data_IF_146107970428
#
_entry.id   IF_146107970428
#
_cell.length_a   1.000
_cell.length_b   1.000
_cell.length_c   1.000
_cell.angle_alpha   90.00
_cell.angle_beta   90.00
_cell.angle_gamma   90.00
#
_symmetry.space_group_name_H-M   'P 1'
#
loop_
_entity.id
_entity.type
_entity.pdbx_description
1 polymer ?
#
# COMPACT_ATOMS: atom_id res chain seq x y z
N UNK A 1 9.42 1.24 9.67
CA UNK A 1 7.57 1.88 9.58
C UNK A 1 6.59 0.96 9.92
N UNK A 2 5.81 1.81 10.75
CA UNK A 2 4.63 1.34 11.27
C UNK A 2 3.50 1.40 9.84
N UNK A 3 2.47 0.43 10.80
CA UNK A 3 1.64 0.48 9.44
C UNK A 3 0.74 1.54 9.14
N UNK A 4 0.53 1.72 7.67
CA UNK A 4 -0.12 2.47 7.77
C UNK A 4 0.42 4.19 7.12
N UNK A 5 1.56 4.03 7.78
CA UNK A 5 2.79 5.02 7.32
C UNK A 5 2.98 5.72 6.09
N UNK A 6 2.01 6.88 5.77
CA UNK A 6 2.60 7.39 4.44
C UNK A 6 3.42 8.01 3.97
N UNK A 7 4.30 7.53 2.46
CA UNK A 7 6.01 8.50 2.78
C UNK A 7 5.91 8.67 1.13
N UNK A 8 6.75 9.25 0.65
CA UNK A 8 6.93 9.61 -0.21
C UNK A 8 8.63 8.70 -0.86
N UNK A 9 8.54 7.74 -1.53
CA UNK A 9 10.06 7.62 -1.69
C UNK A 9 10.55 8.22 -3.39
N UNK A 10 11.59 8.53 -3.81
CA UNK A 10 11.87 9.74 -3.97
C UNK A 10 12.72 8.66 -5.30
N UNK A 11 13.05 9.17 -6.44
CA UNK A 11 13.75 7.82 -7.52
C UNK A 11 13.41 6.57 -7.50
N UNK A 12 12.00 6.36 -7.10
CA UNK A 12 11.58 4.77 -6.80
C UNK A 12 11.80 4.43 -7.95
N UNK A 13 13.08 3.13 -7.63
CA UNK A 13 13.57 2.49 -8.72
C UNK A 13 13.24 1.68 -9.94
N UNK A 14 12.05 0.87 -9.23
CA UNK A 14 11.41 0.05 -9.78
C UNK A 14 10.47 0.18 -11.18
N UNK A 15 10.50 1.06 -11.97
CA UNK A 15 9.76 1.37 -12.69
C UNK A 15 10.02 0.74 -14.21
N UNK A 16 9.19 0.33 -15.11
CA UNK A 16 9.47 -0.38 -15.95
C UNK A 16 9.71 0.87 -17.37
N UNK A 17 9.21 2.01 -17.20
CA UNK A 17 9.82 2.69 -18.22
C UNK A 17 10.85 3.99 -17.92
N UNK A 18 12.06 3.55 -17.11
CA UNK A 18 13.20 3.90 -17.00
C UNK A 18 13.14 5.61 -17.00
N UNK A 19 12.40 6.29 -16.45
CA UNK A 19 12.18 7.61 -15.86
C UNK A 19 12.26 7.24 -14.09
N UNK A 20 12.75 7.57 -13.09
CA UNK A 20 12.82 8.16 -12.16
C UNK A 20 11.69 8.95 -11.65
N UNK A 21 10.79 8.77 -10.67
CA UNK A 21 9.81 9.40 -10.71
C UNK A 21 9.52 9.37 -8.67
N UNK A 22 9.55 10.95 -8.38
CA UNK A 22 8.90 10.30 -6.90
C UNK A 22 7.22 10.31 -6.93
N UNK A 23 7.06 8.74 -5.59
CA UNK A 23 5.63 8.12 -5.77
C UNK A 23 5.78 7.56 -4.05
N UNK A 24 4.34 8.06 -4.27
CA UNK A 24 3.60 8.18 -2.51
C UNK A 24 3.32 6.59 -2.22
N UNK A 25 3.56 6.37 -1.45
CA UNK A 25 3.43 4.86 -0.69
C UNK A 25 2.21 5.06 0.70
N UNK A 26 1.96 3.82 0.75
CA UNK A 26 1.54 3.53 2.30
C UNK A 26 1.80 1.79 2.23
N UNK A 27 2.61 1.77 3.66
CA UNK A 27 2.85 0.68 4.31
C UNK A 27 2.23 0.01 4.63
N UNK A 28 2.01 -1.33 4.75
CA UNK A 28 1.05 -2.29 5.10
C UNK A 28 1.72 -3.94 5.94
N UNK A 29 2.93 -3.39 6.22
CA UNK A 29 3.98 -4.37 6.77
C UNK A 29 4.57 -5.44 6.85
N UNK A 30 5.04 -6.62 7.12
CA UNK A 30 6.08 -7.18 6.31
C UNK A 30 5.26 -8.75 6.36
N UNK A 31 5.92 -9.97 6.08
CA UNK A 31 5.90 -11.32 5.85
C UNK A 31 6.57 -11.76 7.19
N UNK A 32 6.28 -12.93 7.24
CA UNK A 32 6.45 -13.24 8.77
C UNK A 32 7.80 -14.73 8.68
N UNK A 33 8.17 -14.96 9.31
CA UNK A 33 9.30 -16.13 9.24
C UNK A 33 7.85 -17.51 9.22
N UNK A 34 8.82 -18.01 8.51
CA UNK A 34 10.20 -18.35 7.89
C UNK A 34 10.18 -17.89 6.17
N UNK A 35 9.28 -16.60 6.01
CA UNK A 35 9.94 -16.59 4.87
C UNK A 35 10.85 -15.49 4.91
N UNK A 36 11.81 -15.77 3.53
CA UNK A 36 13.47 -15.19 3.46
C UNK A 36 13.50 -15.51 1.61
N UNK A 37 13.91 -14.04 1.39
CA UNK A 37 13.74 -13.06 2.29
C UNK A 37 12.42 -12.58 2.68
N UNK A 38 12.14 -11.96 3.80
CA UNK A 38 11.19 -10.82 4.11
C UNK A 38 10.62 -9.68 3.35
N UNK A 39 9.68 -9.68 3.01
CA UNK A 39 8.83 -8.93 2.38
C UNK A 39 8.16 -7.81 3.00
N UNK A 40 8.34 -6.72 2.32
CA UNK A 40 7.75 -5.17 3.08
C UNK A 40 6.33 -5.00 1.76
N UNK A 41 5.29 -4.74 2.24
CA UNK A 41 3.94 -5.23 1.52
C UNK A 41 4.04 -3.37 1.30
N UNK A 42 3.68 -2.74 0.02
CA UNK A 42 3.61 -1.31 0.19
C UNK A 42 2.36 -1.53 -1.18
N UNK A 43 1.49 -0.79 -1.02
CA UNK A 43 0.65 0.11 -2.02
C UNK A 43 0.99 1.02 -2.54
N UNK A 44 0.70 1.66 -3.66
CA UNK A 44 1.04 3.07 -4.35
C UNK A 44 -0.06 3.70 -4.11
N UNK A 45 -0.18 5.04 -4.16
CA UNK A 45 -0.89 6.04 -4.71
C UNK A 45 -0.73 6.99 -6.47
N UNK A 46 -1.88 7.13 -7.30
CA UNK A 46 -2.15 7.94 -8.06
C UNK A 46 -2.40 9.30 -8.06
N UNK A 47 -2.26 10.65 -8.88
CA UNK A 47 -3.02 11.49 -8.76
C UNK A 47 -3.86 11.32 -10.71
N UNK A 48 -3.79 10.19 -11.27
CA UNK A 48 -4.38 10.26 -12.55
C UNK A 48 -5.95 9.75 -12.22
N UNK A 49 -6.32 10.88 -11.42
CA UNK A 49 -7.73 10.27 -10.97
C UNK A 49 -9.15 9.43 -12.26
N UNK A 50 -8.68 10.19 -13.39
CA UNK A 50 -9.97 9.73 -14.55
C UNK A 50 -9.61 8.56 -14.89
N UNK A 51 -8.33 7.73 -14.67
CA UNK A 51 -8.20 6.02 -14.68
C UNK A 51 -9.46 5.64 -14.43
N UNK A 52 -9.96 6.14 -13.38
CA UNK A 52 -11.06 5.36 -12.08
C UNK A 52 -12.64 5.50 -12.30
N UNK A 53 -12.46 6.50 -13.08
CA UNK A 53 -13.85 7.17 -13.33
C UNK A 53 -14.69 6.44 -14.65
N UNK A 54 -15.86 6.91 -14.70
CA UNK A 54 -16.85 5.51 -15.42
C UNK A 54 -16.49 5.33 -17.00
N UNK A 55 -15.72 5.74 -17.60
CA UNK A 55 -14.90 5.14 -18.50
C UNK A 55 -13.17 4.94 -18.38
N UNK A 56 -12.86 5.05 -17.64
CA UNK A 56 -11.35 4.88 -17.15
C UNK A 56 -11.22 3.06 -17.12
N UNK A 57 -9.81 3.22 -17.73
CA UNK A 57 -9.19 1.85 -18.20
C UNK A 57 -9.63 0.90 -16.69
N UNK A 58 -9.63 1.68 -15.28
CA UNK A 58 -9.08 1.11 -14.02
C UNK A 58 -10.05 1.57 -12.82
N UNK A 59 -11.95 1.69 -14.06
CA UNK A 59 -12.48 2.16 -13.09
C UNK A 59 -13.14 0.72 -12.65
N UNK A 60 -12.97 -0.13 -12.39
CA UNK A 60 -13.38 -1.59 -11.34
C UNK A 60 -12.31 -1.63 -11.02
N UNK A 61 -11.45 -1.04 -10.44
CA UNK A 61 -10.57 -1.48 -9.13
C UNK A 61 -10.68 -1.33 -8.08
N UNK A 62 -10.11 -2.14 -7.02
CA UNK A 62 -10.34 -1.60 -5.70
C UNK A 62 -9.37 -0.53 -5.38
N UNK A 63 -9.72 0.60 -4.92
CA UNK A 63 -9.59 1.61 -4.47
C UNK A 63 -10.33 2.54 -3.35
N UNK A 64 -8.70 3.40 -2.91
CA UNK A 64 -9.11 4.49 -2.14
C UNK A 64 -9.05 5.78 -2.42
N UNK A 65 -9.83 7.11 -2.07
CA UNK A 65 -9.49 8.16 -2.72
C UNK A 65 -9.48 8.99 -1.36
N UNK A 66 -8.27 9.52 -1.59
CA UNK A 66 -7.70 10.74 -0.46
C UNK A 66 -7.98 11.98 -1.21
N UNK A 67 -8.02 13.22 -0.45
CA UNK A 67 -8.37 14.44 -0.52
C UNK A 67 -7.18 15.52 -0.64
N UNK A 68 -6.85 16.39 -1.38
CA UNK A 68 -5.71 17.09 -1.06
C UNK A 68 -5.34 17.31 -0.09
N UNK A 69 -4.33 17.64 0.59
CA UNK A 69 -4.28 18.32 1.47
C UNK A 69 -4.11 17.52 3.05
N UNK A 70 -4.77 16.28 3.12
CA UNK A 70 -4.78 15.40 3.76
C UNK A 70 -3.94 13.95 3.66
N UNK A 71 -3.32 13.81 5.10
CA UNK A 71 -2.58 12.90 5.35
C UNK A 71 -1.23 12.59 4.45
N UNK A 72 -0.74 14.12 4.25
CA UNK A 72 0.50 14.49 3.64
C UNK A 72 0.75 14.32 1.77
N UNK A 73 -0.93 14.16 1.28
CA UNK A 73 -0.79 14.25 0.41
C UNK A 73 -0.81 15.55 -0.18
N UNK A 74 -0.19 16.01 -1.39
CA UNK A 74 -0.20 17.17 -1.88
C UNK A 74 -1.51 18.19 -2.77
N UNK A 75 -1.85 16.93 -3.44
CA UNK A 75 -3.32 16.53 -4.72
C UNK A 75 -3.86 15.05 -4.55
N UNK A 76 -5.04 15.63 -5.01
CA UNK A 76 -6.08 14.41 -4.98
C UNK A 76 -5.37 12.76 -4.96
N UNK A 77 -5.40 11.98 -4.88
CA UNK A 77 -4.35 10.57 -5.24
C UNK A 77 -5.41 9.73 -4.68
N UNK A 78 -5.50 8.41 -5.23
CA UNK A 78 -5.96 7.09 -5.56
C UNK A 78 -4.77 6.43 -4.94
N UNK A 79 -5.21 5.89 -4.30
CA UNK A 79 -4.43 4.15 -3.07
C UNK A 79 -5.31 2.96 -3.93
N UNK A 80 -4.58 2.96 -5.35
CA UNK A 80 -5.04 1.65 -6.09
C UNK A 80 -4.69 0.12 -5.52
N UNK A 81 -5.15 -0.52 -5.02
CA UNK A 81 -5.16 -1.92 -4.27
C UNK A 81 -4.41 -2.83 -5.09
N UNK A 82 -4.51 -2.61 -6.46
CA UNK A 82 -4.22 -3.58 -7.29
C UNK A 82 -2.77 -3.71 -7.97
N UNK A 83 -2.59 -1.86 -7.49
CA UNK A 83 -1.40 -1.41 -7.69
C UNK A 83 -0.53 -2.10 -6.40
N UNK A 84 -0.44 -3.32 -5.90
CA UNK A 84 0.40 -3.60 -4.83
C UNK A 84 1.87 -3.90 -5.45
N UNK A 85 3.00 -3.79 -4.18
CA UNK A 85 4.30 -4.30 -4.47
C UNK A 85 4.67 -4.93 -3.02
N UNK A 86 5.64 -6.30 -3.20
CA UNK A 86 6.10 -6.75 -2.84
C UNK A 86 7.54 -6.56 -3.17
N UNK A 87 8.22 -6.01 -2.06
CA UNK A 87 9.52 -5.39 -1.73
C UNK A 87 10.36 -6.17 -0.90
N UNK A 88 12.00 -7.13 -1.56
CA UNK A 88 12.43 -7.60 0.13
C UNK A 88 13.24 -6.30 1.01
N UNK A 89 12.84 -6.82 2.22
CA UNK A 89 12.98 -5.96 3.08
C UNK A 89 14.51 -5.30 3.41
N UNK A 90 15.66 -5.96 2.80
CA UNK A 90 17.16 -5.53 2.42
C UNK A 90 17.13 -4.51 1.18
N UNK A 91 16.30 -4.66 0.30
CA UNK A 91 16.05 -3.65 -0.77
C UNK A 91 15.35 -2.23 -0.06
N UNK A 92 14.63 -3.13 0.77
CA UNK A 92 13.26 -1.28 1.01
C UNK A 92 14.42 -0.37 1.62
N UNK A 93 15.44 -1.27 2.72
CA UNK A 93 16.02 -0.65 3.81
C UNK A 93 17.26 0.43 3.21
N UNK A 94 18.07 -0.58 1.76
CA UNK A 94 19.26 0.08 1.37
C UNK A 94 18.88 1.79 0.91
N UNK A 95 17.44 1.88 0.31
CA UNK A 95 17.18 2.63 -0.04
C UNK A 95 16.04 4.10 1.03
N UNK A 96 16.21 3.76 2.40
CA UNK A 96 15.94 4.27 3.26
C UNK A 96 16.18 5.72 3.32
N UNK A 97 17.31 6.32 2.46
CA UNK A 97 17.91 7.67 2.61
C UNK A 97 16.64 8.34 1.35
N UNK A 98 16.17 7.74 0.69
CA UNK A 98 15.16 8.23 -0.16
C UNK A 98 14.01 8.07 -0.40
N UNK A 99 13.90 7.88 1.06
CA UNK A 99 12.40 7.64 1.93
C UNK A 99 12.61 8.75 2.95
N UNK A 100 10.99 9.39 2.77
CA UNK A 100 10.59 10.45 3.21
C UNK A 100 9.20 10.20 3.91
N UNK A 101 8.82 9.83 5.17
CA UNK A 101 7.77 9.98 5.64
C UNK A 101 6.78 11.04 5.80
N UNK A 102 5.51 11.16 5.53
CA UNK A 102 4.46 12.40 5.56
C UNK A 102 3.21 12.30 6.11
N UNK A 103 3.28 11.45 6.58
CA UNK A 103 2.33 10.70 7.79
C UNK A 103 1.91 9.56 8.09
N UNK A 104 0.90 9.41 8.79
CA UNK A 104 -0.07 7.86 9.10
C UNK A 104 -1.60 7.91 9.15
N UNK A 105 -1.46 6.98 8.16
CA UNK A 105 -3.31 6.87 8.14
C UNK A 105 -3.93 6.70 9.64
N UNK A 106 -5.15 6.87 9.72
CA UNK A 106 -6.08 6.57 10.94
C UNK A 106 -6.58 5.53 10.81
N UNK A 107 -6.96 4.77 11.93
CA UNK A 107 -7.24 3.57 12.23
C UNK A 107 -8.54 3.35 11.11
N UNK A 108 -9.68 3.90 11.42
CA UNK A 108 -11.14 3.77 10.35
C UNK A 108 -10.55 3.92 9.21
N UNK A 109 -9.47 4.75 7.87
CA UNK A 109 -9.25 4.55 7.09
C UNK A 109 -8.49 3.15 6.47
N UNK A 110 -7.20 2.63 7.79
CA UNK A 110 -7.13 1.53 7.44
C UNK A 110 -8.35 0.31 7.33
N UNK A 111 -8.80 0.36 8.29
CA UNK A 111 -9.80 -0.93 8.06
C UNK A 111 -10.89 -0.73 6.72
N UNK A 112 -11.13 0.34 6.48
CA UNK A 112 -11.46 0.31 4.82
C UNK A 112 -10.43 0.02 3.68
N UNK A 113 -9.45 0.53 3.76
CA UNK A 113 -8.42 -0.11 3.09
C UNK A 113 -8.17 -1.84 2.93
N UNK A 114 -8.17 -2.35 4.38
CA UNK A 114 -8.27 -3.71 4.78
C UNK A 114 -9.09 -4.43 3.72
N UNK A 115 -10.61 -4.02 3.87
CA UNK A 115 -11.89 -4.57 3.24
C UNK A 115 -11.46 -4.68 1.73
N UNK A 116 -10.67 -3.55 1.13
CA UNK A 116 -10.78 -3.59 -0.13
C UNK A 116 -9.11 -4.65 -0.96
N UNK A 117 -8.05 -4.81 0.53
CA UNK A 117 -7.34 -5.83 0.24
C UNK A 117 -7.75 -7.31 0.22
N UNK A 118 -8.87 -7.09 1.06
CA UNK A 118 -9.94 -8.54 1.15
C UNK A 118 -10.19 -8.98 -0.75
N UNK A 119 -10.88 -7.76 -0.70
CA UNK A 119 -11.29 -8.09 -2.40
C UNK A 119 -10.65 -8.15 -3.70
N UNK A 120 -9.40 -7.58 -3.32
CA UNK A 120 -8.39 -7.77 -4.59
C UNK A 120 -7.78 -9.30 -5.02
N UNK A 121 -8.10 -9.41 -6.36
CA UNK A 121 -7.72 -11.08 -6.77
C UNK A 121 -5.95 -10.52 -7.22
N UNK A 122 -5.52 -10.03 -7.23
CA UNK A 122 -3.61 -9.29 -7.12
C UNK A 122 -3.33 -9.91 -6.02
N UNK A 123 -3.51 -9.82 -4.85
CA UNK A 123 -2.61 -9.97 -3.72
C UNK A 123 -3.34 -11.59 -3.25
N UNK A 124 -1.93 -12.21 -3.41
CA UNK A 124 -1.82 -13.39 -2.60
C UNK A 124 -2.93 -13.66 -1.25
N UNK A 125 -3.25 -14.78 -1.06
CA UNK A 125 -3.84 -15.16 0.45
C UNK A 125 -2.92 -15.59 1.34
N UNK A 126 -1.65 -15.93 1.21
CA UNK A 126 -0.61 -15.63 1.94
C UNK A 126 -0.26 -14.28 2.30
N UNK A 127 0.06 -13.12 1.48
CA UNK A 127 -0.08 -11.85 2.04
C UNK A 127 -0.93 -11.26 2.64
N UNK A 128 -2.15 -11.47 2.38
CA UNK A 128 -3.09 -10.85 2.99
C UNK A 128 -3.33 -11.42 4.37
N UNK A 129 -2.84 -12.58 5.12
CA UNK A 129 -2.78 -12.95 6.01
C UNK A 129 -1.88 -12.65 7.04
N UNK A 130 -0.25 -12.28 6.16
CA UNK A 130 0.31 -11.85 6.82
C UNK A 130 -0.31 -9.82 7.03
N UNK A 131 -0.80 -9.31 6.01
CA UNK A 131 -1.02 -8.02 6.16
C UNK A 131 -2.08 -8.40 7.77
N UNK A 132 -3.22 -9.41 7.67
CA UNK A 132 -4.09 -9.00 8.43
C UNK A 132 -3.53 -9.32 10.14
N UNK A 133 -2.03 -9.84 10.01
CA UNK A 133 -1.47 -10.14 11.41
C UNK A 133 -0.77 -8.55 11.77
N UNK A 134 -0.09 -8.24 10.77
CA UNK A 134 0.04 -6.46 10.93
C UNK A 134 -0.74 -6.02 11.60
N UNK A 135 -1.95 -6.03 11.18
CA UNK A 135 -3.21 -5.22 11.64
C UNK A 135 -3.37 -5.69 13.08
N UNK A 136 -3.30 -6.87 13.54
CA UNK A 136 -3.18 -7.11 15.14
C UNK A 136 -2.05 -6.92 15.78
N UNK A 137 -1.16 -6.48 15.02
CA UNK A 137 0.45 -5.84 15.97
C UNK A 137 0.10 -4.90 16.26
N UNK A 138 -0.45 -4.13 15.62
CA UNK A 138 -1.25 -2.87 15.60
C UNK A 138 -2.05 -2.71 16.94
N UNK A 139 -2.64 -3.71 16.96
CA UNK A 139 -4.59 -3.29 18.09
C UNK A 139 -5.31 -3.05 16.96
N UNK A 140 -5.13 -2.90 15.70
CA UNK A 140 -6.40 -3.16 14.50
C UNK A 140 -7.15 -4.63 14.90
N UNK A 141 -7.62 -5.05 16.15
CA UNK A 141 -8.41 -6.51 15.91
C UNK A 141 -9.84 -6.24 15.32
N UNK A 142 -10.65 -7.66 15.45
CA UNK A 142 -11.98 -7.84 15.37
C UNK A 142 -11.64 -7.73 13.74
N UNK A 143 -10.67 -7.56 12.73
CA UNK A 143 -11.31 -7.60 11.01
C UNK A 143 -11.58 -9.11 10.65
N UNK A 144 -12.06 -9.72 9.36
CA UNK A 144 -12.14 -10.63 9.11
C UNK A 144 -11.02 -11.26 8.23
N UNK A 145 -10.71 -12.52 8.87
CA UNK A 145 -9.47 -13.38 8.33
C UNK A 145 -9.66 -13.53 7.11
N UNK A 146 -8.04 -13.48 6.15
CA UNK A 146 -8.67 -14.01 4.99
C UNK A 146 -8.49 -15.74 4.84
N UNK A 147 -9.84 -15.96 3.62
CA UNK A 147 -9.72 -17.51 3.66
C UNK A 147 -9.93 -17.68 1.93
N UNK A 148 -9.29 -18.68 1.61
CA UNK A 148 -9.47 -19.39 0.67
C UNK A 148 -10.84 -19.66 0.12
N UNK A 149 -11.20 -18.88 -0.84
CA UNK A 149 -12.23 -18.95 -1.59
C UNK A 149 -12.56 -20.42 -2.03
#
# INVERSE_FOLDING_TARGET
MQLGSVFIWNSFPFRVEGKEKNRYFVYFGESRYPDNPIKVFLITTTSRIYHYEEEGARKSHNYYRFKAGSLGFVEESILDVDSYYDIDKEVFEKHKEDIEEKGKLPETILKNIYYLILKSKNISIKVKQDIHYNYNLEGITGLKRPKRK
#
